data_IF_264955090919
#
_entry.id   IF_264955090919
#
_cell.length_a   1.000
_cell.length_b   1.000
_cell.length_c   1.000
_cell.angle_alpha   90.00
_cell.angle_beta   90.00
_cell.angle_gamma   90.00
#
_symmetry.space_group_name_H-M   'P 1'
#
loop_
_entity.id
_entity.type
_entity.pdbx_description
1 polymer ?
#
# COMPACT_ATOMS: atom_id res chain seq x y z
N UNK A 1 -4.14 -7.85 -19.83
CA UNK A 1 -2.97 -6.72 -19.19
C UNK A 1 -3.68 -6.11 -18.39
N UNK A 2 -3.40 -6.30 -16.88
CA UNK A 2 -3.73 -5.95 -15.53
C UNK A 2 -3.46 -4.51 -15.85
N UNK A 3 -4.16 -3.61 -15.23
CA UNK A 3 -3.83 -1.83 -15.85
C UNK A 3 -3.17 -1.89 -13.69
N UNK A 4 -1.95 -1.42 -13.89
CA UNK A 4 -1.50 -0.60 -12.68
C UNK A 4 -1.29 0.83 -12.93
N UNK A 5 -1.60 1.13 -11.32
CA UNK A 5 -1.29 2.86 -11.15
C UNK A 5 0.23 2.76 -11.28
N UNK A 6 0.45 4.31 -12.27
CA UNK A 6 1.53 5.24 -12.44
C UNK A 6 1.51 5.75 -11.31
N UNK A 7 2.17 5.78 -10.59
CA UNK A 7 1.91 6.88 -9.26
C UNK A 7 2.37 8.27 -9.58
N UNK A 8 2.00 9.80 -9.60
CA UNK A 8 2.46 10.56 -9.87
C UNK A 8 3.88 11.35 -9.39
N UNK A 9 4.59 12.10 -9.46
CA UNK A 9 6.09 12.02 -8.76
C UNK A 9 5.38 12.41 -7.47
N UNK A 10 4.30 13.06 -6.97
CA UNK A 10 3.92 13.02 -6.02
C UNK A 10 4.37 12.18 -4.56
N UNK A 11 3.19 11.39 -5.41
CA UNK A 11 2.67 9.56 -4.93
C UNK A 11 3.98 9.19 -4.75
N UNK A 12 5.10 9.11 -5.39
CA UNK A 12 5.74 8.28 -5.91
C UNK A 12 6.96 8.91 -4.29
N UNK A 13 7.27 10.47 -4.20
CA UNK A 13 7.89 11.07 -3.15
C UNK A 13 7.48 10.43 -1.90
N UNK A 14 5.78 10.43 -2.00
CA UNK A 14 5.57 9.85 -0.27
C UNK A 14 5.75 8.42 -0.19
N UNK A 15 5.61 7.27 -1.70
CA UNK A 15 5.84 6.46 -1.14
C UNK A 15 7.29 6.16 -0.79
N UNK A 16 8.31 6.47 -1.64
CA UNK A 16 9.72 6.60 -1.13
C UNK A 16 9.91 6.87 0.11
N UNK A 17 9.50 7.68 0.49
CA UNK A 17 9.98 8.37 2.17
C UNK A 17 9.02 7.44 2.72
N UNK A 18 8.03 7.08 3.09
CA UNK A 18 7.27 5.74 3.68
C UNK A 18 7.87 4.12 4.08
N UNK A 19 8.47 3.96 2.57
CA UNK A 19 9.35 3.26 2.20
C UNK A 19 11.25 2.93 2.75
N UNK A 20 11.47 4.53 3.67
CA UNK A 20 12.51 4.70 4.12
C UNK A 20 13.22 4.29 5.53
N UNK A 21 11.46 3.92 5.92
CA UNK A 21 11.51 3.28 7.01
C UNK A 21 12.15 1.76 7.82
N UNK A 22 13.08 1.42 8.51
CA UNK A 22 14.31 0.37 8.71
C UNK A 22 12.76 -0.80 9.21
N UNK A 23 13.32 -1.88 7.88
CA UNK A 23 12.65 -3.10 7.72
C UNK A 23 11.48 -2.95 6.67
N UNK A 24 11.23 -1.60 6.29
CA UNK A 24 9.77 -1.87 4.98
C UNK A 24 11.19 -1.78 3.78
N UNK A 25 9.93 -2.95 2.71
CA UNK A 25 10.84 -3.56 1.79
C UNK A 25 9.21 -3.09 0.75
N UNK A 26 9.91 -2.77 -0.34
CA UNK A 26 8.59 -2.65 -2.10
C UNK A 26 8.24 -3.43 -2.12
N UNK A 27 7.06 -3.35 -2.96
CA UNK A 27 6.53 -4.36 -3.60
C UNK A 27 6.73 -4.42 -4.64
N UNK A 28 6.92 -5.31 -5.47
CA UNK A 28 7.52 -5.31 -7.26
C UNK A 28 6.78 -7.06 -7.46
N UNK A 29 5.70 -6.98 -8.73
CA UNK A 29 5.00 -5.74 -9.13
C UNK A 29 4.16 -5.63 -7.84
N UNK A 30 3.53 -4.15 -8.07
CA UNK A 30 2.63 -3.50 -6.80
C UNK A 30 1.44 -4.30 -7.38
N UNK A 31 0.22 -4.88 -6.03
CA UNK A 31 -0.80 -5.56 -6.18
C UNK A 31 -1.94 -4.72 -5.69
N UNK A 32 -3.23 -4.89 -6.55
CA UNK A 32 -4.42 -4.52 -5.83
C UNK A 32 -4.81 -4.51 -4.80
N UNK A 33 -5.59 -4.18 -4.03
CA UNK A 33 -5.77 -4.79 -2.52
C UNK A 33 -7.35 -4.28 -1.93
N UNK A 34 -7.70 -4.84 -1.39
CA UNK A 34 -8.80 -4.94 -0.65
C UNK A 34 -8.74 -3.84 0.99
N UNK A 35 -9.11 -3.36 1.46
CA UNK A 35 -9.35 -3.28 3.02
C UNK A 35 -10.32 -3.83 3.57
N UNK A 36 -10.65 -4.21 5.10
CA UNK A 36 -11.53 -4.84 5.66
C UNK A 36 -12.89 -3.93 5.93
N UNK A 37 -12.72 -2.53 6.05
CA UNK A 37 -13.50 -1.60 6.21
C UNK A 37 -13.90 -1.12 4.62
N UNK A 38 -13.92 -2.19 3.61
CA UNK A 38 -14.61 -1.94 2.41
C UNK A 38 -14.08 -1.10 1.26
N UNK A 39 -12.99 -0.14 1.39
CA UNK A 39 -11.93 0.30 0.77
C UNK A 39 -11.17 -0.19 -0.15
N UNK A 40 -10.78 0.15 -1.72
CA UNK A 40 -9.75 -0.87 -2.25
C UNK A 40 -8.48 0.07 -3.01
N UNK A 41 -7.51 -0.37 -3.09
CA UNK A 41 -6.50 0.64 -3.79
C UNK A 41 -5.41 -0.78 -3.96
N UNK A 42 -3.90 -0.13 -3.63
CA UNK A 42 -3.01 -0.59 -4.31
C UNK A 42 -1.87 -0.56 -3.27
N UNK A 43 -1.14 -1.92 -2.98
CA UNK A 43 0.05 -2.41 -2.06
C UNK A 43 1.32 -2.25 -2.63
N UNK A 44 1.98 -1.06 -1.86
CA UNK A 44 3.30 -0.79 -2.01
C UNK A 44 4.67 -1.10 -1.81
N UNK A 45 4.24 -1.53 -0.30
CA UNK A 45 5.04 -1.87 0.62
C UNK A 45 4.80 -2.96 1.63
N UNK A 46 5.76 -3.35 2.67
CA UNK A 46 5.55 -4.73 3.78
C UNK A 46 6.83 -4.42 4.70
N UNK A 47 6.31 -3.92 5.65
CA UNK A 47 7.44 -3.75 7.02
C UNK A 47 6.70 -5.16 8.24
N UNK A 48 7.57 -5.81 8.62
CA UNK A 48 7.77 -6.36 9.59
C UNK A 48 8.37 -5.26 11.15
N UNK A 49 7.61 -4.82 11.59
CA UNK A 49 7.52 -3.92 13.26
C UNK A 49 8.31 -5.33 14.47
N UNK A 50 8.94 -4.32 15.21
CA UNK A 50 9.46 -4.80 15.99
C UNK A 50 8.63 -5.61 16.93
N UNK A 51 7.76 -5.72 17.30
CA UNK A 51 6.57 -6.56 17.68
C UNK A 51 6.33 -8.06 16.87
N UNK A 52 6.92 -7.70 15.69
CA UNK A 52 6.64 -8.98 14.93
C UNK A 52 5.77 -8.82 14.01
N UNK A 53 4.53 -8.17 14.40
CA UNK A 53 3.75 -7.74 13.01
C UNK A 53 4.14 -7.33 12.11
N UNK A 54 3.14 -7.39 10.96
CA UNK A 54 3.44 -7.70 9.56
C UNK A 54 2.37 -6.18 8.72
N UNK A 55 2.87 -5.14 8.34
CA UNK A 55 2.18 -4.11 7.70
C UNK A 55 2.29 -4.07 6.57
N UNK A 56 0.98 -3.70 5.87
CA UNK A 56 1.31 -3.10 4.07
C UNK A 56 1.14 -1.26 3.98
N UNK A 57 1.95 -1.04 3.31
CA UNK A 57 1.72 0.60 2.59
C UNK A 57 0.77 0.37 1.90
N UNK A 58 -0.15 0.79 1.31
CA UNK A 58 -1.36 1.05 0.41
C UNK A 58 -1.45 2.21 0.86
N UNK A 59 -1.81 2.40 -1.04
CA UNK A 59 -3.19 3.90 -0.81
C UNK A 59 -4.08 3.19 -1.37
N UNK A 60 -5.57 3.65 0.06
CA UNK A 60 -6.93 3.14 -0.12
C UNK A 60 -7.65 4.67 -0.21
N UNK A 61 -8.33 4.26 -1.62
CA UNK A 61 -9.56 5.14 -2.51
C UNK A 61 -10.43 5.45 -1.90
N UNK A 62 -11.20 5.84 -1.10
CA UNK A 62 -12.58 6.97 -0.80
C UNK A 62 -13.42 7.08 -1.93
N UNK A 63 -12.50 7.36 -2.96
CA UNK A 63 -13.11 7.85 -4.20
C UNK A 63 -12.42 7.89 -5.16
N UNK A 64 -12.38 7.91 -6.78
CA UNK A 64 -11.72 7.92 -7.77
C UNK A 64 -10.82 9.12 -7.83
N UNK A 65 -10.98 9.88 -6.88
CA UNK A 65 -9.83 11.30 -6.89
C UNK A 65 -9.38 11.16 -5.53
N UNK A 66 -9.63 10.53 -4.12
CA UNK A 66 -9.53 10.79 -2.91
C UNK A 66 -8.44 9.18 -2.51
N UNK A 67 -7.49 9.48 -2.56
CA UNK A 67 -6.74 8.03 -1.46
C UNK A 67 -5.69 8.48 -0.30
N UNK A 68 -5.84 7.87 0.54
CA UNK A 68 -4.81 7.77 1.59
C UNK A 68 -4.04 6.87 1.62
N UNK A 69 -2.51 7.18 1.40
CA UNK A 69 -1.73 6.10 2.16
C UNK A 69 -0.95 6.14 2.71
N UNK A 70 -1.35 4.60 3.75
CA UNK A 70 -0.88 4.41 4.97
C UNK A 70 -0.50 3.09 5.02
N UNK A 71 0.09 2.73 6.16
CA UNK A 71 0.21 1.36 6.99
C UNK A 71 -0.75 0.96 7.26
N UNK A 72 -1.12 -0.16 7.24
CA UNK A 72 -2.00 -1.19 7.30
C UNK A 72 -1.99 -2.62 7.90
N UNK A 73 -2.28 -3.00 8.86
CA UNK A 73 -2.40 -4.52 9.14
C UNK A 73 -2.05 -5.62 8.44
N UNK A 74 -1.43 -6.19 8.36
CA UNK A 74 -1.64 -7.31 7.14
C UNK A 74 -2.95 -7.86 6.78
N UNK A 75 -3.74 -8.08 7.87
CA UNK A 75 -4.31 -8.65 8.46
C UNK A 75 -6.24 -7.97 8.07
N UNK A 76 -5.64 -6.84 7.53
CA UNK A 76 -6.74 -6.23 7.52
C UNK A 76 -6.95 -5.93 5.84
N UNK A 77 -5.51 -6.21 5.24
CA UNK A 77 -5.57 -6.02 3.20
C UNK A 77 -5.40 -7.53 2.98
N UNK A 78 -6.21 -7.76 2.10
CA UNK A 78 -6.40 -8.71 0.97
C UNK A 78 -5.97 -8.45 -0.14
N UNK A 79 -5.68 -9.17 -0.87
CA UNK A 79 -4.73 -8.64 -2.39
C UNK A 79 -6.41 -9.08 -3.44
N UNK A 80 -6.37 -8.75 -4.04
CA UNK A 80 -7.35 -8.76 -5.65
C UNK A 80 -6.52 -9.55 -6.51
N UNK A 81 -7.30 -10.52 -7.37
CA UNK A 81 -6.54 -11.06 -8.47
C UNK A 81 -7.09 -10.57 -9.82
#
# INVERSE_FOLDING_TARGET
MQWRPTPDEDLEREISAALSRPGASRVVPTRPVGCSDGRSGWLWGRMRTAAGAWLGLATLYSSPWEYELTWQPADQLRTLD
#
